data_IF_844462815173
#
_entry.id   IF_844462815173
#
_cell.length_a   1.000
_cell.length_b   1.000
_cell.length_c   1.000
_cell.angle_alpha   90.00
_cell.angle_beta   90.00
_cell.angle_gamma   90.00
#
_symmetry.space_group_name_H-M   'P 1'
#
loop_
_entity.id
_entity.type
_entity.pdbx_description
1 polymer ?
#
# COMPACT_ATOMS: atom_id res chain seq x y z
N UNK A 1 15.84 11.05 -12.70
CA UNK A 1 15.45 11.99 -11.32
C UNK A 1 13.95 12.38 -11.88
N UNK A 2 13.07 12.69 -11.11
CA UNK A 2 11.54 13.47 -11.22
C UNK A 2 11.96 15.31 -11.25
N UNK A 3 13.50 15.59 -10.78
CA UNK A 3 14.30 16.87 -10.19
C UNK A 3 14.01 17.60 -11.83
N UNK A 4 14.42 16.90 -13.22
CA UNK A 4 13.96 17.51 -14.63
C UNK A 4 12.88 17.73 -15.02
N UNK A 5 11.91 17.92 -14.48
CA UNK A 5 10.17 17.52 -14.82
C UNK A 5 9.64 19.00 -14.05
N UNK A 6 10.52 19.96 -13.33
CA UNK A 6 9.75 20.73 -12.33
C UNK A 6 9.77 20.48 -10.68
N UNK A 7 10.38 22.14 -10.41
CA UNK A 7 10.25 21.87 -8.78
C UNK A 7 8.69 21.74 -7.99
N UNK A 8 7.62 22.05 -8.56
CA UNK A 8 6.44 21.46 -8.54
C UNK A 8 5.86 20.35 -8.28
N UNK A 9 6.43 19.20 -9.51
CA UNK A 9 6.46 17.85 -10.02
C UNK A 9 6.62 16.69 -9.17
N UNK A 10 8.02 17.46 -8.94
CA UNK A 10 8.64 16.65 -8.04
C UNK A 10 8.53 17.07 -5.97
N UNK A 11 8.06 18.04 -5.67
CA UNK A 11 7.74 18.26 -4.59
C UNK A 11 6.56 17.34 -4.24
N UNK A 12 5.84 16.99 -5.59
CA UNK A 12 4.23 16.15 -5.49
C UNK A 12 4.83 15.06 -5.14
N UNK A 13 5.58 14.28 -5.89
CA UNK A 13 6.35 13.07 -5.65
C UNK A 13 6.57 13.01 -4.00
N UNK A 14 7.16 13.84 -3.52
CA UNK A 14 8.22 13.74 -2.34
C UNK A 14 7.23 13.64 -1.20
N UNK A 15 6.17 14.69 -1.54
CA UNK A 15 4.65 14.54 -0.05
C UNK A 15 3.83 13.16 -0.31
N UNK A 16 3.85 12.47 -1.34
CA UNK A 16 3.38 11.28 -1.52
C UNK A 16 3.88 10.03 -0.86
N UNK A 17 4.98 10.04 -0.86
CA UNK A 17 6.35 9.04 -0.24
C UNK A 17 5.88 8.89 1.03
N UNK A 18 5.54 9.86 2.25
CA UNK A 18 4.97 9.62 3.17
C UNK A 18 4.08 8.93 3.09
N UNK A 19 2.70 8.91 2.71
CA UNK A 19 1.61 8.27 3.26
C UNK A 19 1.69 6.92 2.18
N UNK A 20 2.40 7.05 1.05
CA UNK A 20 3.02 5.48 0.34
C UNK A 20 3.62 4.72 1.37
N UNK A 21 4.36 4.90 2.38
CA UNK A 21 4.95 4.38 3.34
C UNK A 21 4.64 3.43 4.48
N UNK A 22 3.69 4.48 5.32
CA UNK A 22 2.34 4.02 6.17
C UNK A 22 2.02 2.54 5.02
N UNK A 23 1.44 3.07 3.67
CA UNK A 23 0.71 1.92 3.58
C UNK A 23 1.88 0.60 3.00
N UNK A 24 2.53 0.87 3.16
CA UNK A 24 3.80 -0.11 2.34
C UNK A 24 4.24 -0.90 4.05
N UNK A 25 3.91 -0.68 5.18
CA UNK A 25 3.99 -0.98 6.05
C UNK A 25 3.19 -2.00 6.96
N UNK A 26 1.75 -1.66 6.51
CA UNK A 26 0.80 -2.51 6.90
C UNK A 26 0.61 -3.96 6.16
N UNK A 27 1.25 -3.34 4.98
CA UNK A 27 1.01 -4.51 4.08
C UNK A 27 2.60 -5.85 3.86
N UNK A 28 3.48 -5.00 4.66
CA UNK A 28 4.83 -5.95 5.00
C UNK A 28 4.86 -6.62 6.18
N UNK A 29 3.86 -6.00 7.26
CA UNK A 29 3.35 -6.66 8.43
C UNK A 29 2.76 -7.74 8.04
N UNK A 30 1.68 -7.62 7.43
CA UNK A 30 0.83 -8.36 6.93
C UNK A 30 1.43 -10.06 6.50
N UNK A 31 2.38 -9.51 5.34
CA UNK A 31 3.28 -10.67 4.83
C UNK A 31 3.73 -11.36 5.64
N UNK A 32 4.80 -10.56 6.66
CA UNK A 32 5.27 -11.28 7.91
C UNK A 32 4.35 -12.22 8.74
N UNK A 33 3.34 -11.88 8.85
CA UNK A 33 2.81 -12.48 9.65
C UNK A 33 2.29 -14.00 9.46
N UNK A 34 1.64 -13.81 8.14
CA UNK A 34 1.39 -15.29 7.16
C UNK A 34 2.58 -15.72 6.77
N UNK A 35 3.60 -15.11 6.98
CA UNK A 35 5.08 -16.17 7.16
C UNK A 35 5.31 -16.87 8.30
N UNK A 36 5.13 -16.19 9.34
CA UNK A 36 4.96 -17.03 10.01
C UNK A 36 4.00 -17.78 10.68
N UNK A 37 2.71 -17.29 10.63
CA UNK A 37 1.80 -18.50 10.67
C UNK A 37 2.44 -19.76 9.46
N UNK A 38 2.47 -19.57 8.27
CA UNK A 38 2.45 -20.77 7.30
C UNK A 38 4.33 -21.47 8.06
N UNK A 39 4.95 -21.05 8.74
CA UNK A 39 6.10 -21.68 8.80
C UNK A 39 5.67 -22.30 9.81
N UNK A 40 5.00 -22.02 10.92
CA UNK A 40 4.42 -22.98 12.58
C UNK A 40 3.31 -24.47 11.94
N UNK A 41 2.42 -23.93 10.78
CA UNK A 41 1.94 -24.54 10.34
C UNK A 41 2.42 -26.28 9.83
N UNK A 42 3.74 -25.78 8.85
CA UNK A 42 4.32 -26.64 8.14
C UNK A 42 5.15 -27.29 9.21
N UNK A 43 5.70 -26.69 10.65
CA UNK A 43 6.62 -27.46 11.40
C UNK A 43 5.62 -28.18 12.21
N UNK A 44 4.28 -28.40 12.01
CA UNK A 44 3.41 -28.92 13.09
C UNK A 44 2.90 -30.06 12.31
N UNK A 45 3.48 -30.63 10.83
CA UNK A 45 3.34 -31.37 9.96
C UNK A 45 2.08 -31.70 9.26
N UNK A 46 0.92 -30.53 9.63
CA UNK A 46 -0.27 -30.51 8.68
C UNK A 46 -0.33 -29.72 7.22
N UNK A 47 -0.46 -30.81 6.46
CA UNK A 47 -0.05 -30.33 5.12
C UNK A 47 -1.91 -29.81 4.61
N UNK A 48 -2.49 -30.26 5.26
CA UNK A 48 -4.00 -29.59 4.65
C UNK A 48 -4.70 -28.72 5.29
N UNK A 49 -4.14 -28.15 6.49
CA UNK A 49 -4.22 -26.93 7.07
C UNK A 49 -3.07 -25.77 6.64
N UNK A 50 -1.99 -26.46 6.34
CA UNK A 50 -1.16 -25.33 5.71
C UNK A 50 -1.51 -24.93 4.08
N UNK A 51 -2.28 -25.63 3.40
CA UNK A 51 -2.50 -25.41 2.09
C UNK A 51 -3.80 -24.58 2.62
N UNK A 52 -4.86 -24.88 3.32
CA UNK A 52 -6.19 -24.04 3.41
C UNK A 52 -5.58 -22.59 3.94
N UNK A 53 -4.86 -22.69 5.15
CA UNK A 53 -4.20 -21.08 5.22
C UNK A 53 -3.47 -20.64 4.27
N UNK A 54 -3.03 -20.72 3.24
CA UNK A 54 -2.60 -19.85 2.16
C UNK A 54 -3.06 -19.61 1.32
N UNK A 55 -4.35 -20.56 1.17
CA UNK A 55 -5.18 -19.98 0.41
C UNK A 55 -6.24 -18.90 0.87
N UNK A 56 -6.36 -18.67 2.21
CA UNK A 56 -7.22 -18.27 3.30
C UNK A 56 -6.43 -16.93 3.25
N UNK A 57 -4.94 -17.03 3.27
CA UNK A 57 -4.33 -15.95 3.39
C UNK A 57 -4.24 -14.97 2.65
N UNK A 58 -3.94 -15.32 1.06
CA UNK A 58 -3.76 -15.02 -0.28
C UNK A 58 -5.23 -14.16 -0.21
N UNK A 59 -6.09 -14.86 0.18
CA UNK A 59 -7.54 -14.17 -0.36
C UNK A 59 -8.19 -13.10 0.86
N UNK A 60 -7.43 -13.26 2.09
CA UNK A 60 -7.69 -12.09 3.03
C UNK A 60 -6.44 -11.30 2.73
N UNK A 61 -5.04 -11.11 2.38
CA UNK A 61 -4.40 -10.10 1.41
C UNK A 61 -4.76 -9.50 0.65
N UNK A 62 -5.73 -10.30 -0.49
CA UNK A 62 -6.12 -9.45 -1.51
C UNK A 62 -7.41 -8.91 -1.04
N UNK A 63 -8.59 -9.17 -0.34
CA UNK A 63 -9.91 -8.51 0.06
C UNK A 63 -8.72 -7.14 1.13
N UNK A 64 -7.59 -7.39 1.67
CA UNK A 64 -7.42 -6.00 2.73
C UNK A 64 -6.54 -5.02 1.28
N UNK A 65 -6.24 -5.85 0.66
CA UNK A 65 -5.78 -4.69 -0.48
C UNK A 65 -6.35 -3.87 -1.16
N UNK A 66 -7.67 -4.48 -1.82
CA UNK A 66 -8.91 -3.64 -2.59
C UNK A 66 -9.16 -2.90 -1.62
N UNK A 67 -9.87 -3.25 -0.21
CA UNK A 67 -10.12 -2.05 0.71
C UNK A 67 -9.15 -0.77 0.63
N UNK A 68 -7.76 -0.73 1.04
CA UNK A 68 -7.03 0.28 0.91
C UNK A 68 -7.32 0.57 -0.42
N UNK A 69 -7.34 -0.14 -1.85
CA UNK A 69 -7.08 0.72 -3.46
C UNK A 69 -8.44 1.42 -3.16
N UNK A 70 -9.81 1.15 -2.69
CA UNK A 70 -10.95 2.26 -2.62
C UNK A 70 -10.70 3.19 -1.67
N UNK A 71 -10.06 3.03 -0.48
CA UNK A 71 -10.06 3.71 0.61
C UNK A 71 -9.40 4.86 0.06
N UNK A 72 -7.83 4.50 -0.76
CA UNK A 72 -7.09 5.37 -1.57
C UNK A 72 -7.62 6.36 -2.70
N UNK A 73 -8.22 5.60 -3.10
CA UNK A 73 -9.17 6.67 -4.10
C UNK A 73 -10.15 7.57 -3.46
N UNK A 74 -11.17 6.87 -2.53
CA UNK A 74 -11.90 7.92 -2.39
C UNK A 74 -11.15 8.93 -1.45
N UNK A 75 -10.00 8.89 -0.55
CA UNK A 75 -9.54 9.42 0.46
C UNK A 75 -7.82 10.39 -0.24
N UNK A 76 -8.34 10.10 -1.62
CA UNK A 76 -6.39 10.46 -2.10
C UNK A 76 -6.60 12.04 -1.90
N UNK A 77 -7.00 13.10 -2.05
CA UNK A 77 -7.23 14.07 -1.69
C UNK A 77 -6.78 14.98 -0.56
N UNK A 78 -7.42 14.23 0.44
CA UNK A 78 -7.39 14.37 2.21
C UNK A 78 -6.23 13.62 2.29
N UNK A 79 -5.79 12.61 2.15
CA UNK A 79 -4.58 12.30 2.84
C UNK A 79 -3.38 13.19 1.84
N UNK A 80 -2.90 13.09 0.76
CA UNK A 80 -2.15 13.85 0.53
C UNK A 80 -2.45 15.52 1.08
N UNK A 81 -3.59 16.51 1.11
CA UNK A 81 -3.52 17.30 2.04
C UNK A 81 -3.27 17.20 3.10
N UNK A 82 -3.59 16.16 4.12
CA UNK A 82 -2.84 16.28 5.12
C UNK A 82 -1.37 16.03 5.25
N UNK A 83 -0.73 15.05 4.31
CA UNK A 83 0.26 14.55 4.07
C UNK A 83 1.13 16.44 3.83
N UNK A 84 0.34 17.42 3.86
CA UNK A 84 0.90 18.81 3.91
C UNK A 84 1.09 19.29 2.20
N UNK A 85 0.52 19.33 1.24
CA UNK A 85 0.14 19.36 -0.17
C UNK A 85 -0.49 20.84 -0.61
N UNK A 86 0.65 21.64 -1.27
CA UNK A 86 -0.14 22.74 -1.31
C UNK A 86 -0.85 22.68 -2.41
N UNK A 87 -1.83 23.70 -2.64
CA UNK A 87 -2.98 23.87 -3.34
C UNK A 87 -2.36 23.30 -4.94
N UNK A 88 -1.34 24.50 -5.44
CA UNK A 88 -0.38 24.55 -6.29
C UNK A 88 -0.43 22.76 -7.17
N UNK A 89 0.03 21.88 -6.46
CA UNK A 89 0.41 20.34 -6.86
C UNK A 89 -0.41 19.24 -6.36
N UNK A 90 -1.64 19.68 -5.67
CA UNK A 90 -2.31 18.62 -4.43
C UNK A 90 -3.04 17.77 -6.04
N UNK A 91 -3.52 18.07 -6.91
CA UNK A 91 -3.84 17.94 -7.76
C UNK A 91 -3.07 16.53 -8.72
N UNK A 92 -1.62 16.72 -8.73
CA UNK A 92 -0.64 15.73 -9.67
C UNK A 92 -0.54 14.89 -8.10
N UNK A 93 -0.31 15.17 -7.09
CA UNK A 93 0.02 14.26 -5.65
C UNK A 93 -1.24 13.32 -5.65
N UNK A 94 -2.50 13.91 -5.97
CA UNK A 94 -3.01 12.82 -5.66
C UNK A 94 -3.75 11.64 -6.72
N UNK A 95 -3.67 12.30 -7.91
CA UNK A 95 -3.43 11.38 -9.32
C UNK A 95 -2.11 10.00 -9.17
N UNK A 96 -0.80 10.88 -8.71
CA UNK A 96 0.34 9.95 -8.31
C UNK A 96 -0.03 9.18 -7.26
N UNK A 97 -0.59 9.47 -5.71
CA UNK A 97 -0.80 8.51 -4.72
C UNK A 97 -2.04 7.76 -5.44
N UNK A 98 -2.81 7.67 -6.56
CA UNK A 98 -4.29 6.86 -6.96
C UNK A 98 -3.25 5.68 -7.65
N UNK A 99 -2.41 6.24 -8.27
CA UNK A 99 -1.41 5.27 -9.17
C UNK A 99 0.09 4.55 -8.30
N UNK A 100 0.22 4.69 -7.42
CA UNK A 100 1.16 3.91 -6.57
C UNK A 100 0.46 3.27 -6.13
N UNK A 101 -1.45 3.92 -4.89
CA UNK A 101 -2.20 2.72 -4.31
C UNK A 101 -2.39 1.37 -5.54
N UNK A 102 -2.37 1.66 -6.60
CA UNK A 102 -2.51 0.57 -7.63
C UNK A 102 -1.57 -0.50 -7.85
N UNK A 103 -0.45 0.27 -8.11
CA UNK A 103 0.92 -0.75 -7.87
C UNK A 103 1.35 -1.33 -6.81
N UNK A 104 0.94 -0.90 -5.45
CA UNK A 104 1.62 -1.45 -4.40
C UNK A 104 1.48 -2.71 -4.94
N UNK A 105 1.00 -3.41 -5.33
CA UNK A 105 0.91 -4.53 -5.87
C UNK A 105 2.08 -5.22 -7.20
#
# INVERSE_FOLDING_TARGET
>A
MVGMLGIEKAAAVRIVSQPKMILQMIVSAAGVAITAIVARRKGEGDEEGLNSCIKQSLLSLGLLYFLFVCLSFIFSKNIVSFAGANEDYIEYASIYFQYIALSVF
#
